data_IF_516171129855
#
_entry.id   IF_516171129855
#
_cell.length_a   1.000
_cell.length_b   1.000
_cell.length_c   1.000
_cell.angle_alpha   90.00
_cell.angle_beta   90.00
_cell.angle_gamma   90.00
#
_symmetry.space_group_name_H-M   'P 1'
#
loop_
_entity.id
_entity.type
_entity.pdbx_description
1 polymer ?
#
# COMPACT_ATOMS: atom_id res chain seq x y z
N UNK A 1 -14.17 -7.05 11.51
CA UNK A 1 -14.55 -6.74 10.29
C UNK A 1 -13.26 -6.44 9.89
N UNK A 2 -13.61 -7.26 8.16
CA UNK A 2 -12.60 -7.41 7.04
C UNK A 2 -11.62 -6.57 6.63
N UNK A 3 -10.84 -6.81 5.80
CA UNK A 3 -10.04 -6.54 4.92
C UNK A 3 -10.28 -5.05 4.32
N UNK A 4 -11.62 -5.45 3.28
CA UNK A 4 -12.18 -4.64 2.50
C UNK A 4 -12.89 -3.49 3.15
N UNK A 5 -13.65 -3.68 4.52
CA UNK A 5 -14.64 -2.52 4.84
C UNK A 5 -13.41 -1.80 5.62
N UNK A 6 -12.60 -2.62 6.36
CA UNK A 6 -11.42 -1.05 7.10
C UNK A 6 -10.43 -1.13 5.84
N UNK A 7 -10.52 -1.12 4.88
CA UNK A 7 -9.93 -0.68 3.56
C UNK A 7 -10.62 1.10 2.89
N UNK A 8 -11.83 0.29 2.84
CA UNK A 8 -13.30 1.21 2.50
C UNK A 8 -13.55 2.66 3.70
N UNK A 9 -13.44 2.24 5.22
CA UNK A 9 -13.40 3.33 5.74
C UNK A 9 -12.21 4.27 6.05
N UNK A 10 -10.86 3.26 5.67
CA UNK A 10 -9.71 4.81 5.76
C UNK A 10 -9.46 5.33 4.71
N UNK A 11 -10.36 4.42 3.40
CA UNK A 11 -10.11 5.75 2.17
C UNK A 11 -11.16 6.87 2.24
N UNK A 12 -12.33 6.66 3.08
CA UNK A 12 -12.94 7.50 3.47
C UNK A 12 -12.67 8.86 4.56
N UNK A 13 -12.19 7.89 5.30
CA UNK A 13 -11.08 8.86 6.48
C UNK A 13 -10.00 9.86 5.93
N UNK A 14 -9.37 9.42 5.11
CA UNK A 14 -8.52 9.85 4.40
C UNK A 14 -8.87 11.04 3.21
N UNK A 15 -9.67 10.97 3.09
CA UNK A 15 -10.94 11.75 1.81
C UNK A 15 -10.94 12.84 2.56
N UNK A 16 -11.46 12.60 3.66
CA UNK A 16 -12.01 13.71 4.86
C UNK A 16 -10.56 14.57 5.66
N UNK A 17 -9.48 14.50 5.35
CA UNK A 17 -8.37 14.74 5.61
C UNK A 17 -8.23 14.44 7.41
N UNK A 18 -8.61 12.74 7.70
CA UNK A 18 -8.16 12.36 8.77
C UNK A 18 -6.97 11.43 8.86
N UNK A 19 -6.13 12.06 8.75
CA UNK A 19 -4.84 11.25 8.27
C UNK A 19 -4.25 10.12 9.50
N UNK A 20 -4.33 10.31 10.76
CA UNK A 20 -4.22 9.07 11.70
C UNK A 20 -5.52 8.22 11.97
N UNK A 21 -6.73 8.85 11.71
CA UNK A 21 -7.62 7.18 11.76
C UNK A 21 -7.82 6.55 10.55
N UNK A 22 -7.30 7.36 9.36
CA UNK A 22 -7.00 6.33 7.75
C UNK A 22 -5.39 5.63 7.70
N UNK A 23 -4.33 6.22 8.05
CA UNK A 23 -3.44 5.37 8.44
C UNK A 23 -3.43 3.92 9.52
N UNK A 24 -4.34 4.20 10.55
CA UNK A 24 -4.82 3.27 11.51
C UNK A 24 -5.55 1.96 10.88
N UNK A 25 -6.44 2.51 10.11
CA UNK A 25 -7.32 1.65 9.24
C UNK A 25 -7.07 0.74 8.26
N UNK A 26 -5.98 1.69 7.26
CA UNK A 26 -4.80 0.61 6.39
C UNK A 26 -4.60 -0.45 7.73
N UNK A 27 -3.52 0.03 8.19
CA UNK A 27 -2.78 -1.04 8.48
C UNK A 27 -3.53 -2.18 9.37
N UNK A 28 -4.96 -1.88 9.84
CA UNK A 28 -5.70 -2.93 10.41
C UNK A 28 -6.08 -4.16 9.44
N UNK A 29 -6.55 -3.44 7.80
CA UNK A 29 -6.51 -3.91 6.86
C UNK A 29 -5.96 -4.88 6.01
N UNK A 30 -4.71 -4.41 6.58
CA UNK A 30 -3.18 -5.57 5.86
C UNK A 30 -3.24 -6.40 7.10
N UNK A 31 -3.08 -5.97 8.71
CA UNK A 31 -2.92 -7.38 9.34
C UNK A 31 -4.02 -8.08 9.68
N UNK A 32 -5.22 -7.78 9.29
CA UNK A 32 -6.42 -8.57 9.97
C UNK A 32 -6.72 -9.88 8.67
N UNK A 33 -8.13 -10.08 8.62
CA UNK A 33 -8.74 -11.16 7.80
C UNK A 33 -9.10 -10.98 6.91
N UNK A 34 -8.95 -11.01 5.72
CA UNK A 34 -9.98 -10.36 4.47
C UNK A 34 -9.20 -11.10 3.47
N UNK A 35 -9.75 -10.68 2.06
CA UNK A 35 -9.12 -10.83 0.85
C UNK A 35 -8.12 -10.47 0.52
N UNK A 36 -7.15 -10.87 -0.51
CA UNK A 36 -5.86 -9.95 -0.46
C UNK A 36 -6.30 -9.13 -1.63
N UNK A 37 -6.75 -9.19 -2.36
CA UNK A 37 -6.99 -7.81 -2.76
C UNK A 37 -6.89 -6.68 -2.66
N UNK A 38 -7.54 -6.68 -1.33
CA UNK A 38 -8.11 -5.42 -0.26
C UNK A 38 -7.12 -4.76 0.56
N UNK A 39 -6.13 -6.45 1.21
CA UNK A 39 -4.96 -6.15 1.60
C UNK A 39 -3.67 -5.90 0.86
N UNK A 40 -3.92 -5.77 -0.11
CA UNK A 40 -2.63 -5.50 -1.27
C UNK A 40 -2.49 -3.94 -1.33
N UNK A 41 -4.56 -3.42 -1.80
CA UNK A 41 -4.62 -2.12 -1.69
C UNK A 41 -4.23 -1.71 -0.90
N UNK A 42 -4.15 -1.82 0.23
CA UNK A 42 -4.15 -1.29 1.37
C UNK A 42 -2.56 -0.73 1.88
N UNK A 43 -1.60 -2.13 1.26
CA UNK A 43 0.03 -1.91 1.21
C UNK A 43 0.11 -0.98 0.67
N UNK A 44 -0.11 -0.62 -0.71
CA UNK A 44 -0.02 0.38 -1.76
C UNK A 44 -0.29 1.78 -1.30
N UNK A 45 -1.92 1.72 -0.92
CA UNK A 45 -1.95 3.16 0.14
C UNK A 45 -1.03 3.57 1.08
N UNK A 46 -0.50 2.55 2.23
CA UNK A 46 0.80 3.01 2.86
C UNK A 46 1.66 3.31 2.62
N UNK A 47 1.94 2.80 1.62
CA UNK A 47 3.51 2.69 0.68
C UNK A 47 3.53 4.41 0.51
N UNK A 48 2.11 4.49 -0.43
CA UNK A 48 2.24 6.39 -0.77
C UNK A 48 2.27 7.02 -0.03
N UNK A 49 1.64 6.73 1.21
CA UNK A 49 1.88 7.38 2.11
C UNK A 49 3.20 7.86 2.86
N UNK A 50 4.02 7.16 3.33
CA UNK A 50 4.99 6.86 3.93
C UNK A 50 6.23 7.57 2.64
N UNK A 51 5.97 7.34 1.47
CA UNK A 51 6.62 8.20 0.52
C UNK A 51 6.56 9.57 0.85
N UNK A 52 5.35 10.08 0.57
CA UNK A 52 4.78 11.13 1.10
C UNK A 52 5.53 12.67 1.91
N UNK A 53 5.56 11.02 3.25
CA UNK A 53 6.14 12.22 4.67
C UNK A 53 7.57 11.80 4.61
N UNK A 54 8.16 10.83 3.75
CA UNK A 54 9.74 10.64 3.50
C UNK A 54 9.83 9.50 4.33
N UNK A 55 9.25 8.78 4.74
CA UNK A 55 9.72 7.70 5.53
C UNK A 55 9.77 6.50 4.77
N UNK A 56 10.97 6.44 4.05
CA UNK A 56 11.48 5.35 3.10
C UNK A 56 11.65 3.50 3.39
N UNK A 57 11.66 3.62 5.18
CA UNK A 57 12.07 2.28 5.46
C UNK A 57 10.75 1.67 5.87
N UNK A 58 9.28 2.74 6.40
CA UNK A 58 8.48 1.91 6.35
C UNK A 58 7.68 1.78 4.77
N UNK A 59 7.97 2.71 3.75
CA UNK A 59 7.24 2.55 2.76
C UNK A 59 8.21 1.23 1.29
N UNK A 60 9.09 0.84 2.14
CA UNK A 60 9.92 -0.36 1.53
C UNK A 60 8.88 -1.65 2.19
N UNK A 61 8.73 -1.56 3.38
CA UNK A 61 8.42 -2.52 4.24
C UNK A 61 6.76 -2.62 3.31
N UNK A 62 6.24 -2.42 3.40
CA UNK A 62 4.60 -2.08 2.70
C UNK A 62 4.30 -2.23 1.14
N UNK A 63 5.59 -1.92 0.79
CA UNK A 63 5.28 -1.85 -1.10
C UNK A 63 6.68 -2.88 -1.46
N UNK A 64 7.39 -3.73 -1.28
CA UNK A 64 8.16 -4.87 -0.76
C UNK A 64 7.46 -6.06 -1.39
N UNK A 65 6.52 -6.37 -0.76
CA UNK A 65 5.87 -7.42 -0.55
C UNK A 65 5.09 -7.56 -1.65
N UNK A 66 4.22 -6.02 -2.41
CA UNK A 66 4.12 -6.92 -3.50
C UNK A 66 4.72 -6.58 -4.94
N UNK A 67 5.55 -5.93 -4.75
CA UNK A 67 6.80 -5.89 -5.75
C UNK A 67 7.23 -7.81 -5.93
N UNK A 68 7.55 -8.54 -4.94
CA UNK A 68 7.96 -9.80 -4.66
C UNK A 68 6.71 -10.50 -5.40
N UNK A 69 6.20 -10.22 -4.49
CA UNK A 69 4.88 -11.34 -5.65
C UNK A 69 4.04 -11.00 -6.93
N UNK A 70 4.57 -9.94 -7.44
CA UNK A 70 4.04 -9.61 -8.64
C UNK A 70 3.35 -10.36 -9.53
N UNK A 71 4.38 -11.63 -10.11
CA UNK A 71 3.75 -12.74 -10.76
C UNK A 71 2.80 -12.97 -10.11
N UNK A 72 3.06 -13.59 -9.48
CA UNK A 72 1.52 -15.14 -8.20
C UNK A 72 0.41 -14.03 -8.59
N UNK A 73 0.28 -12.40 -8.25
CA UNK A 73 -0.45 -11.86 -8.26
C UNK A 73 -1.42 -11.42 -9.27
N UNK A 74 0.01 -11.48 -10.22
CA UNK A 74 -1.03 -11.41 -11.67
C UNK A 74 -1.72 -12.69 -12.24
N UNK A 75 -0.89 -13.80 -11.70
CA UNK A 75 -1.23 -15.34 -12.19
C UNK A 75 -2.89 -15.75 -11.54
N UNK A 76 -2.92 -15.04 -10.26
CA UNK A 76 -4.09 -15.31 -9.29
C UNK A 76 -5.08 -14.55 -9.47
N UNK A 77 -4.55 -13.13 -9.87
CA UNK A 77 -6.37 -12.26 -10.23
C UNK A 77 -6.05 -11.53 -11.17
N UNK A 78 -5.71 -12.25 -12.28
CA UNK A 78 -5.29 -11.44 -13.50
C UNK A 78 -4.80 -10.07 -13.86
N UNK A 79 -5.48 -8.89 -14.62
CA UNK A 79 -4.76 -7.60 -14.19
C UNK A 79 -5.77 -6.56 -13.37
N UNK A 80 -6.51 -7.22 -12.31
CA UNK A 80 -7.17 -6.89 -11.26
C UNK A 80 -6.13 -6.12 -10.23
N UNK A 81 -4.92 -6.29 -10.32
CA UNK A 81 -3.82 -6.30 -9.10
C UNK A 81 -3.17 -5.22 -10.25
N UNK A 82 -3.01 -5.08 -11.67
CA UNK A 82 -1.97 -4.76 -12.38
C UNK A 82 -1.67 -2.74 -11.93
N UNK A 83 -2.94 -2.19 -11.69
CA UNK A 83 -1.86 -0.72 -10.98
C UNK A 83 -1.32 -1.03 -9.84
N UNK A 84 -1.61 -1.63 -9.04
CA UNK A 84 -1.13 -1.59 -7.68
C UNK A 84 0.19 -2.38 -7.88
N UNK A 85 0.45 -3.05 -8.73
CA UNK A 85 1.59 -3.62 -8.74
C UNK A 85 2.78 -2.52 -9.70
N UNK A 86 2.40 -1.74 -10.55
CA UNK A 86 2.59 -1.07 -11.20
C UNK A 86 3.17 0.18 -10.17
N UNK A 87 2.43 0.74 -9.35
CA UNK A 87 2.40 1.69 -8.44
C UNK A 87 3.73 1.23 -7.03
N UNK A 88 3.69 0.14 -6.83
CA UNK A 88 4.67 -0.38 -6.20
C UNK A 88 6.08 -0.63 -6.79
N UNK A 89 5.91 -0.83 -8.07
CA UNK A 89 7.65 -0.69 -8.81
C UNK A 89 8.01 0.39 -8.89
N UNK A 90 6.98 1.35 -9.41
CA UNK A 90 7.16 2.57 -9.73
C UNK A 90 8.40 3.50 -8.13
N UNK A 91 7.10 3.03 -7.50
CA UNK A 91 7.17 4.12 -5.98
C UNK A 91 8.67 3.60 -5.02
N UNK A 92 8.93 2.35 -5.26
CA UNK A 92 10.05 1.38 -4.95
C UNK A 92 11.57 2.07 -5.82
N UNK A 93 11.24 2.09 -6.71
CA UNK A 93 12.31 2.66 -8.23
C UNK A 93 12.98 3.88 -7.47
N UNK A 94 11.84 4.60 -7.46
CA UNK A 94 11.77 6.69 -6.52
C UNK A 94 12.78 6.41 -5.53
N UNK A 95 12.44 5.41 -4.69
CA UNK A 95 12.84 5.43 -3.81
C UNK A 95 14.45 4.75 -3.57
N UNK A 96 14.64 4.14 -4.30
CA UNK A 96 16.18 3.92 -4.70
C UNK A 96 16.75 4.84 -5.73
N UNK A 97 16.71 5.55 -6.27
CA UNK A 97 16.87 6.77 -7.11
C UNK A 97 17.29 7.58 -6.36
N UNK A 98 16.16 8.56 -5.28
CA UNK A 98 15.98 9.28 -5.15
C UNK A 98 16.12 9.52 -3.50
N UNK A 99 16.19 8.35 -2.72
CA UNK A 99 16.03 8.22 -1.56
C UNK A 99 16.88 9.29 -0.59
N UNK A 100 18.07 9.53 -1.17
CA UNK A 100 19.21 9.89 -0.53
C UNK A 100 19.13 11.42 -0.68
N UNK A 101 17.96 12.06 -1.31
CA UNK A 101 17.81 13.39 -1.07
C UNK A 101 16.80 13.57 0.43
N UNK A 102 16.27 12.40 1.00
CA UNK A 102 15.33 12.92 2.39
C UNK A 102 16.39 12.15 3.15
N UNK A 103 17.68 12.02 3.07
CA UNK A 103 18.26 11.82 4.49
C UNK A 103 19.35 12.94 4.80
#
# INVERSE_FOLDING_TARGET
>A
MDAKLYLNKAIMQLSRGLEEGGVQGLKAAVEGEGDEVSKTQARVILGEYYVMKGDFAQAREYLGPVAQDAERLRDQYDDLLDDEICKADMLLDMIERFGFLAE
#
